data_IF_269967484694
#
_entry.id   IF_269967484694
#
_cell.length_a   1.000
_cell.length_b   1.000
_cell.length_c   1.000
_cell.angle_alpha   90.00
_cell.angle_beta   90.00
_cell.angle_gamma   90.00
#
_symmetry.space_group_name_H-M   'P 1'
#
loop_
_entity.id
_entity.type
_entity.pdbx_description
1 polymer ?
#
# COMPACT_ATOMS: atom_id res chain seq x y z
N UNK A 1 -29.22 -32.76 -21.59
CA UNK A 1 -27.65 -32.75 -22.29
C UNK A 1 -27.36 -31.25 -23.05
N UNK A 2 -26.56 -30.45 -22.65
CA UNK A 2 -26.24 -29.26 -23.39
C UNK A 2 -24.70 -28.81 -22.82
N UNK A 3 -23.45 -29.43 -23.34
CA UNK A 3 -22.63 -28.93 -22.77
C UNK A 3 -22.63 -27.07 -22.71
N UNK A 4 -22.50 -26.79 -21.63
CA UNK A 4 -21.64 -24.92 -21.42
C UNK A 4 -20.09 -25.52 -21.41
N UNK A 5 -19.27 -25.23 -22.78
CA UNK A 5 -17.82 -24.92 -22.45
C UNK A 5 -17.48 -23.69 -21.72
N UNK A 6 -17.17 -23.61 -20.78
CA UNK A 6 -16.38 -22.92 -19.86
C UNK A 6 -15.37 -22.25 -20.41
N UNK A 7 -15.37 -20.72 -21.25
CA UNK A 7 -14.16 -19.76 -21.90
C UNK A 7 -13.20 -19.87 -20.77
N UNK A 8 -12.21 -20.00 -21.47
CA UNK A 8 -11.08 -20.10 -20.36
C UNK A 8 -10.67 -18.60 -19.96
N UNK A 9 -10.64 -17.96 -18.17
CA UNK A 9 -10.08 -16.73 -17.50
C UNK A 9 -9.27 -17.03 -18.48
N UNK A 10 -8.71 -15.08 -19.18
CA UNK A 10 -7.52 -14.34 -19.27
C UNK A 10 -7.06 -14.30 -17.92
N UNK A 11 -5.74 -15.34 -17.38
CA UNK A 11 -4.69 -15.19 -16.80
C UNK A 11 -4.39 -13.82 -16.84
N UNK A 12 -4.24 -12.80 -16.00
CA UNK A 12 -3.25 -11.51 -16.24
C UNK A 12 -2.00 -12.29 -15.37
N UNK A 13 -0.88 -11.60 -15.48
CA UNK A 13 0.61 -11.77 -15.42
C UNK A 13 0.97 -13.13 -15.96
N UNK A 14 1.03 -13.27 -17.32
CA UNK A 14 2.04 -14.30 -18.11
C UNK A 14 2.38 -13.14 -19.25
N UNK A 15 2.95 -12.54 -19.35
CA UNK A 15 3.80 -11.98 -20.90
C UNK A 15 4.70 -10.52 -20.58
N UNK A 16 4.81 -9.89 -19.46
CA UNK A 16 5.73 -8.64 -19.44
C UNK A 16 7.13 -9.10 -19.55
N UNK A 17 8.10 -9.08 -20.81
CA UNK A 17 9.27 -8.94 -20.97
C UNK A 17 9.79 -7.91 -20.27
N UNK A 18 10.07 -8.58 -19.01
CA UNK A 18 11.40 -8.25 -18.05
C UNK A 18 12.76 -6.92 -18.48
N UNK A 19 12.60 -5.62 -19.13
CA UNK A 19 13.31 -5.10 -19.50
C UNK A 19 13.60 -3.98 -19.37
N UNK A 20 14.46 -3.08 -18.25
CA UNK A 20 14.35 -1.74 -18.53
C UNK A 20 14.47 -1.07 -19.29
N UNK A 21 14.66 -1.61 -20.70
CA UNK A 21 14.61 -0.92 -22.04
C UNK A 21 13.61 -0.58 -22.60
N UNK A 22 12.39 -1.92 -22.10
CA UNK A 22 11.33 -1.69 -22.57
C UNK A 22 10.09 -0.60 -22.16
N UNK A 23 10.31 -0.18 -20.78
CA UNK A 23 9.24 0.80 -20.43
C UNK A 23 10.16 2.08 -20.70
N UNK A 24 11.56 2.48 -20.69
CA UNK A 24 12.47 3.75 -21.15
C UNK A 24 11.97 3.65 -22.96
N UNK A 25 11.88 2.30 -24.03
CA UNK A 25 10.77 2.83 -25.07
C UNK A 25 9.31 3.04 -25.43
N UNK A 26 9.13 2.67 -24.62
CA UNK A 26 7.28 2.82 -24.49
C UNK A 26 7.13 3.92 -24.22
N UNK A 27 7.92 4.69 -22.87
CA UNK A 27 7.80 6.22 -22.43
C UNK A 27 8.33 6.91 -23.99
N UNK A 28 9.19 7.28 -24.29
CA UNK A 28 9.70 7.68 -26.11
C UNK A 28 8.92 7.59 -26.92
N UNK A 29 8.50 6.44 -26.99
CA UNK A 29 7.20 5.96 -28.27
C UNK A 29 6.06 6.88 -27.93
N UNK A 30 5.41 7.17 -26.60
CA UNK A 30 4.50 7.81 -26.21
C UNK A 30 4.55 9.52 -26.32
N UNK A 31 5.66 9.89 -26.57
CA UNK A 31 6.28 11.09 -26.57
C UNK A 31 6.09 11.68 -25.28
N UNK A 32 6.17 10.66 -23.92
CA UNK A 32 6.75 11.32 -22.50
C UNK A 32 8.47 11.72 -22.63
N UNK A 33 8.43 12.58 -22.60
CA UNK A 33 10.15 12.60 -21.71
C UNK A 33 10.22 12.54 -20.65
N UNK A 34 10.60 11.72 -20.25
CA UNK A 34 10.58 11.08 -18.41
C UNK A 34 11.60 12.31 -18.04
N UNK A 35 10.91 12.94 -17.19
CA UNK A 35 10.96 14.38 -16.56
C UNK A 35 11.82 14.00 -14.81
N UNK A 36 12.80 13.83 -15.22
CA UNK A 36 13.93 14.04 -13.86
C UNK A 36 13.80 15.06 -13.53
N UNK A 37 12.71 15.28 -12.53
CA UNK A 37 12.64 15.93 -11.15
C UNK A 37 13.41 15.55 -10.55
N UNK A 38 14.83 15.27 -10.06
CA UNK A 38 15.64 14.68 -8.78
C UNK A 38 15.01 15.47 -7.88
N UNK A 39 14.63 14.77 -6.91
CA UNK A 39 14.00 15.41 -5.33
C UNK A 39 14.78 14.93 -4.11
N UNK A 40 16.37 15.16 -3.83
CA UNK A 40 16.89 14.60 -2.05
C UNK A 40 16.15 14.70 -1.23
N UNK A 41 14.86 15.39 -1.12
CA UNK A 41 14.23 15.09 0.17
C UNK A 41 13.20 14.24 0.63
N UNK A 42 12.70 13.45 -1.30
CA UNK A 42 11.47 12.77 -0.95
C UNK A 42 11.70 11.27 -1.40
N UNK A 43 12.17 10.21 -0.23
CA UNK A 43 12.27 8.94 -0.54
C UNK A 43 11.64 8.66 -2.09
N UNK A 44 10.35 8.51 -2.18
CA UNK A 44 9.41 7.97 -2.76
C UNK A 44 9.63 8.63 -4.42
N UNK A 45 10.57 9.90 -4.29
CA UNK A 45 10.64 10.07 -6.11
C UNK A 45 11.94 9.46 -6.35
N UNK A 46 11.79 8.22 -6.44
CA UNK A 46 12.75 7.12 -7.24
C UNK A 46 13.33 7.86 -8.94
N UNK A 47 14.55 7.48 -8.97
CA UNK A 47 15.05 7.92 -10.45
C UNK A 47 14.56 6.63 -11.28
N UNK A 48 14.44 6.91 -12.56
CA UNK A 48 14.40 6.02 -13.47
C UNK A 48 15.21 4.62 -13.63
N UNK A 49 15.89 4.59 -13.36
CA UNK A 49 16.71 3.19 -13.29
C UNK A 49 16.23 2.18 -11.99
N UNK A 50 16.39 2.91 -11.11
CA UNK A 50 15.92 2.72 -9.70
C UNK A 50 14.19 1.93 -9.41
N UNK A 51 13.58 2.56 -10.23
CA UNK A 51 11.97 2.66 -10.29
C UNK A 51 11.49 1.00 -11.05
N UNK A 52 11.93 0.59 -12.04
CA UNK A 52 11.78 -0.43 -12.28
C UNK A 52 12.19 -1.61 -11.87
N UNK A 53 13.10 -1.76 -11.02
CA UNK A 53 13.72 -2.79 -10.41
C UNK A 53 13.33 -2.95 -8.82
N UNK A 54 12.87 -1.72 -7.84
CA UNK A 54 12.33 -1.52 -6.83
C UNK A 54 10.57 -1.57 -7.30
N UNK A 55 10.00 -1.62 -8.32
CA UNK A 55 8.70 -1.89 -7.99
C UNK A 55 8.52 -3.91 -8.52
N UNK A 56 9.51 -4.41 -9.00
CA UNK A 56 9.43 -5.56 -9.35
C UNK A 56 9.65 -6.19 -7.86
N UNK A 57 10.70 -5.67 -7.00
CA UNK A 57 10.92 -6.41 -5.79
C UNK A 57 9.73 -5.90 -5.03
N UNK A 58 9.17 -4.72 -4.76
CA UNK A 58 7.69 -4.78 -4.34
C UNK A 58 6.84 -6.14 -4.34
N UNK A 59 6.37 -5.80 -5.50
CA UNK A 59 5.51 -6.54 -6.29
C UNK A 59 5.62 -8.07 -5.57
N UNK A 60 6.70 -8.49 -5.71
CA UNK A 60 7.08 -10.06 -5.56
C UNK A 60 7.15 -10.52 -3.97
N UNK A 61 7.18 -9.37 -3.14
CA UNK A 61 7.58 -9.87 -1.68
C UNK A 61 6.28 -9.37 -0.84
N UNK A 62 5.37 -8.02 -1.57
CA UNK A 62 4.90 -7.67 -0.88
C UNK A 62 3.16 -8.66 -0.79
N UNK A 63 2.62 -9.15 0.48
CA UNK A 63 1.14 -9.38 0.68
C UNK A 63 0.03 -9.00 -0.91
N UNK A 64 -0.27 -10.23 -1.54
CA UNK A 64 -1.21 -9.98 -2.13
C UNK A 64 -2.46 -9.83 -1.98
N UNK A 65 -2.95 -8.77 -1.46
CA UNK A 65 -5.04 -8.64 -1.39
C UNK A 65 -5.60 -9.48 -2.19
N UNK A 66 -5.85 -10.81 -1.25
CA UNK A 66 -7.05 -10.98 -1.35
C UNK A 66 -8.09 -10.98 -2.25
N UNK A 67 -9.30 -12.39 -2.87
CA UNK A 67 -10.44 -11.49 -3.22
C UNK A 67 -11.14 -11.48 -1.88
N UNK A 68 -11.17 -12.55 -1.39
CA UNK A 68 -11.91 -12.01 0.31
C UNK A 68 -11.54 -10.36 0.68
N UNK A 69 -10.60 -10.09 0.68
CA UNK A 69 -10.49 -8.92 1.35
C UNK A 69 -11.00 -7.79 0.17
N UNK A 70 -11.04 -7.77 -0.80
CA UNK A 70 -11.36 -6.99 -2.11
C UNK A 70 -12.96 -7.13 -1.90
N UNK A 71 -13.86 -8.23 -1.53
CA UNK A 71 -14.83 -8.05 -1.08
C UNK A 71 -15.48 -7.59 -0.06
N UNK A 72 -14.82 -7.70 0.85
CA UNK A 72 -15.20 -6.77 2.21
C UNK A 72 -15.18 -5.57 2.06
N UNK A 73 -14.75 -4.47 0.73
CA UNK A 73 -14.40 -3.51 0.42
C UNK A 73 -16.10 -3.20 -0.55
N UNK A 74 -16.23 -4.17 -1.73
CA UNK A 74 -17.47 -4.32 -2.69
C UNK A 74 -18.57 -4.69 -1.80
N UNK A 75 -18.74 -5.42 -0.72
CA UNK A 75 -19.69 -5.59 -0.48
C UNK A 75 -20.52 -4.48 0.65
N UNK A 76 -19.30 -4.11 1.15
CA UNK A 76 -19.79 -3.04 2.14
C UNK A 76 -20.12 -1.82 1.00
N UNK A 77 -19.43 -1.17 -0.18
CA UNK A 77 -20.03 -0.63 -1.26
C UNK A 77 -21.37 -0.84 -1.85
N UNK A 78 -21.88 -2.28 -2.23
CA UNK A 78 -22.83 -2.49 -2.54
C UNK A 78 -24.09 -2.04 -1.61
N UNK A 79 -23.79 -1.89 -0.05
CA UNK A 79 -25.17 -2.10 0.99
C UNK A 79 -25.24 -0.53 0.69
N UNK A 80 -24.50 0.98 0.22
CA UNK A 80 -24.43 2.29 0.40
C UNK A 80 -24.82 2.52 -0.93
N UNK A 81 -23.84 2.43 -2.33
CA UNK A 81 -24.26 2.93 -3.17
C UNK A 81 -24.74 1.68 -4.36
N UNK A 82 -25.08 1.77 -5.82
CA UNK A 82 -25.57 1.11 -6.27
C UNK A 82 -24.50 1.41 -7.80
N UNK A 83 -23.90 2.14 -7.71
CA UNK A 83 -22.63 2.53 -8.78
C UNK A 83 -21.65 2.21 -8.91
N UNK A 84 -21.46 1.29 -9.92
CA UNK A 84 -19.65 1.13 -9.90
C UNK A 84 -19.10 1.96 -11.45
N UNK A 85 -19.29 2.97 -11.48
CA UNK A 85 -18.70 3.82 -12.76
C UNK A 85 -17.08 4.07 -12.30
N UNK A 86 -16.69 4.91 -11.39
CA UNK A 86 -15.81 5.74 -10.74
C UNK A 86 -15.21 5.20 -9.58
N UNK A 87 -14.15 4.36 -9.89
CA UNK A 87 -13.05 4.49 -8.74
C UNK A 87 -12.11 5.36 -8.59
N UNK A 88 -11.31 5.86 -7.25
CA UNK A 88 -9.61 6.91 -7.10
C UNK A 88 -8.80 5.66 -6.74
N UNK A 89 -8.12 5.09 -7.34
CA UNK A 89 -7.08 4.92 -6.55
C UNK A 89 -6.31 5.54 -6.11
N UNK A 90 -5.60 5.91 -5.12
CA UNK A 90 -4.92 7.02 -4.61
C UNK A 90 -3.80 6.52 -3.75
N UNK A 91 -2.72 7.27 -4.18
CA UNK A 91 -0.95 6.53 -3.89
C UNK A 91 -0.84 4.85 -5.10
N UNK A 92 -1.08 5.18 -5.88
CA UNK A 92 -1.57 4.15 -6.57
C UNK A 92 -0.07 3.40 -7.22
N UNK A 93 0.99 4.00 -6.64
CA UNK A 93 2.42 3.40 -6.83
C UNK A 93 2.20 2.58 -8.33
N UNK A 94 2.80 1.11 -8.33
CA UNK A 94 2.83 -0.04 -9.92
C UNK A 94 1.46 -0.04 -10.08
N UNK A 95 0.09 0.66 -9.58
CA UNK A 95 -1.22 0.22 -10.25
C UNK A 95 -1.81 -1.09 -10.20
N UNK A 96 -1.01 -1.66 -8.89
CA UNK A 96 -1.98 -3.33 -8.73
C UNK A 96 -3.55 -3.13 -8.07
N UNK A 97 -4.02 -2.44 -7.14
CA UNK A 97 -4.83 -1.78 -6.88
C UNK A 97 -5.74 -1.01 -7.76
N UNK A 98 -5.39 -0.14 -8.93
CA UNK A 98 -5.73 -0.02 -9.90
C UNK A 98 -6.46 -1.12 -10.55
N UNK A 99 -5.77 -2.14 -11.23
CA UNK A 99 -6.01 -3.77 -12.10
C UNK A 99 -7.19 -4.25 -11.49
N UNK A 100 -7.01 -3.90 -10.08
CA UNK A 100 -8.22 -5.15 -9.31
C UNK A 100 -9.35 -4.27 -9.01
N UNK A 101 -9.15 -2.78 -9.06
CA UNK A 101 -10.63 -1.81 -9.00
C UNK A 101 -11.22 -2.17 -10.42
N UNK A 102 -10.52 -1.87 -11.55
CA UNK A 102 -11.11 -1.96 -12.58
C UNK A 102 -11.42 -3.43 -13.22
N UNK A 103 -11.34 -4.43 -12.19
CA UNK A 103 -12.63 -5.66 -12.78
C UNK A 103 -13.92 -5.54 -11.94
N UNK A 104 -14.31 -4.84 -11.60
CA UNK A 104 -15.41 -4.30 -10.80
C UNK A 104 -15.87 -2.72 -11.17
N UNK A 105 -15.26 -1.69 -11.45
CA UNK A 105 -15.72 -0.21 -11.71
C UNK A 105 -15.15 -0.25 -12.92
N UNK A 106 -16.17 0.87 -13.82
CA UNK A 106 -16.20 1.13 -15.26
C UNK A 106 -15.22 1.79 -14.98
N UNK A 107 -14.41 2.98 -14.90
CA UNK A 107 -13.62 3.51 -14.98
C UNK A 107 -12.57 3.43 -13.88
N UNK A 108 -11.58 3.48 -13.97
CA UNK A 108 -10.25 3.96 -12.65
C UNK A 108 -9.25 5.45 -12.66
N UNK A 109 -9.80 6.03 -11.93
CA UNK A 109 -8.42 7.15 -11.80
C UNK A 109 -7.37 6.57 -11.19
N UNK A 110 -6.17 6.50 -11.46
CA UNK A 110 -4.73 6.15 -11.35
C UNK A 110 -4.13 7.33 -10.81
N UNK A 111 -4.20 7.46 -9.24
CA UNK A 111 -3.31 9.01 -9.21
C UNK A 111 -2.51 8.31 -7.77
N UNK A 112 -0.78 9.52 -8.71
CA UNK A 112 0.14 9.51 -7.44
C UNK A 112 0.99 10.33 -7.56
N UNK A 113 1.81 11.14 -6.26
CA UNK A 113 2.30 12.23 -5.78
C UNK A 113 3.74 13.01 -6.46
N UNK A 114 4.12 11.38 -7.02
CA UNK A 114 5.10 10.97 -8.27
C UNK A 114 4.86 10.92 -9.70
N UNK A 115 5.37 11.66 -10.85
CA UNK A 115 4.95 11.26 -12.02
C UNK A 115 5.81 9.75 -12.73
N UNK A 116 7.01 10.11 -11.90
CA UNK A 116 7.75 8.26 -12.59
C UNK A 116 6.33 7.11 -11.87
N UNK A 117 5.86 7.35 -11.10
CA UNK A 117 5.11 6.61 -10.00
C UNK A 117 4.20 6.39 -11.40
N UNK A 118 3.42 7.68 -11.51
CA UNK A 118 2.07 7.06 -12.75
C UNK A 118 2.68 7.06 -13.92
N UNK A 119 3.46 6.76 -14.51
CA UNK A 119 4.19 6.64 -15.37
C UNK A 119 4.80 5.16 -15.72
N UNK A 120 4.80 4.63 -14.26
CA UNK A 120 4.98 3.01 -14.53
C UNK A 120 3.93 2.35 -14.52
N UNK A 121 3.19 2.56 -13.57
CA UNK A 121 1.49 2.54 -13.63
C UNK A 121 0.75 2.44 -14.71
N UNK A 122 1.20 3.05 -15.31
CA UNK A 122 0.32 3.56 -16.96
C UNK A 122 0.99 2.30 -17.58
N UNK A 123 2.86 1.89 -18.03
CA UNK A 123 3.36 1.64 -18.27
C UNK A 123 2.60 -0.72 -18.23
N UNK A 124 2.56 -0.89 -17.07
CA UNK A 124 2.23 -1.86 -16.36
C UNK A 124 0.82 -2.11 -16.92
N UNK A 125 -0.44 -1.09 -16.52
CA UNK A 125 -1.87 -1.08 -16.64
C UNK A 125 -2.19 -1.19 -18.03
N UNK A 126 -1.50 -0.20 -18.92
CA UNK A 126 -1.75 -0.14 -20.10
C UNK A 126 -0.88 -1.50 -21.67
N UNK A 127 0.57 -1.79 -20.97
CA UNK A 127 1.29 -2.65 -21.92
C UNK A 127 1.91 -1.80 -23.48
N UNK A 128 2.03 -2.65 -24.17
CA UNK A 128 2.75 -2.04 -25.65
C UNK A 128 1.74 -2.37 -26.57
N UNK A 129 -0.14 -2.80 -26.54
CA UNK A 129 -0.86 -2.79 -27.21
C UNK A 129 -1.56 -0.64 -27.48
N UNK A 130 -1.32 -0.70 -28.41
CA UNK A 130 -2.22 0.31 -29.07
C UNK A 130 -3.72 0.46 -29.27
N UNK A 131 -4.22 -0.59 -28.96
CA UNK A 131 -5.79 -1.04 -29.15
C UNK A 131 -6.86 -0.53 -27.53
N UNK A 132 -6.49 0.00 -27.17
CA UNK A 132 -7.71 1.03 -25.94
C UNK A 132 -8.14 2.23 -26.24
N UNK A 133 -8.14 2.54 -27.72
CA UNK A 133 -8.77 3.50 -27.85
C UNK A 133 -10.68 3.75 -28.08
N UNK A 134 -11.16 2.81 -27.43
CA UNK A 134 -12.83 3.23 -27.50
C UNK A 134 -13.00 3.26 -26.32
N UNK A 135 -12.31 2.95 -24.69
CA UNK A 135 -12.89 3.55 -23.69
C UNK A 135 -11.72 3.63 -22.81
N UNK A 136 -10.88 4.57 -22.63
CA UNK A 136 -9.67 3.99 -21.58
C UNK A 136 -9.88 3.77 -20.39
N UNK A 137 -10.40 2.58 -19.58
CA UNK A 137 -10.34 2.19 -18.50
C UNK A 137 -10.14 2.66 -17.35
N UNK A 138 -8.47 3.58 -17.57
CA UNK A 138 -7.58 4.20 -16.73
C UNK A 138 -7.46 5.67 -17.25
N UNK A 139 -7.86 6.66 -16.34
CA UNK A 139 -6.96 7.79 -16.27
C UNK A 139 -6.12 7.69 -15.59
N UNK A 140 -5.25 8.61 -15.45
CA UNK A 140 -3.68 8.81 -14.87
C UNK A 140 -3.86 10.04 -14.42
N UNK A 141 -3.30 10.93 -13.12
CA UNK A 141 -3.12 12.12 -12.50
C UNK A 141 -1.77 12.06 -11.79
N UNK A 142 -1.16 12.81 -12.11
CA UNK A 142 0.26 13.55 -10.89
C UNK A 142 -0.72 14.58 -9.74
N UNK A 143 -0.63 13.91 -8.55
CA UNK A 143 -1.59 14.81 -7.71
C UNK A 143 -1.47 14.27 -6.11
N UNK A 144 -1.32 14.88 -5.35
CA UNK A 144 -1.61 14.56 -3.62
C UNK A 144 -2.59 14.06 -3.47
N UNK A 145 -3.04 13.06 -2.75
CA UNK A 145 -4.45 13.18 -2.36
C UNK A 145 -5.59 13.83 -1.94
N UNK A 146 -4.66 14.97 -1.17
CA UNK A 146 -4.97 15.90 -0.53
C UNK A 146 -5.71 17.72 -1.58
N UNK A 147 -5.22 17.17 -3.08
CA UNK A 147 -5.04 17.78 -3.70
C UNK A 147 -6.32 17.71 -4.51
N UNK A 148 -6.80 16.04 -4.57
CA UNK A 148 -7.88 15.36 -5.29
C UNK A 148 -9.33 16.29 -5.97
N UNK A 149 -9.36 16.44 -4.79
CA UNK A 149 -11.21 17.00 -4.64
C UNK A 149 -11.27 18.67 -5.65
N UNK A 150 -10.14 19.06 -5.35
CA UNK A 150 -10.35 20.66 -6.38
C UNK A 150 -9.70 20.02 -7.92
N UNK A 151 -8.56 18.84 -8.01
CA UNK A 151 -9.20 18.77 -9.71
C UNK A 151 -10.40 17.87 -10.11
N UNK A 152 -11.02 17.27 -9.69
CA UNK A 152 -12.19 16.68 -9.84
C UNK A 152 -13.56 17.20 -9.51
N UNK A 153 -14.50 17.06 -10.53
CA UNK A 153 -15.78 17.58 -9.99
C UNK A 153 -16.40 16.77 -8.69
N UNK A 154 -16.92 17.60 -7.58
CA UNK A 154 -17.37 17.18 -6.83
C UNK A 154 -18.58 16.06 -6.96
N UNK A 155 -18.34 15.09 -6.05
CA UNK A 155 -19.55 13.64 -6.33
C UNK A 155 -19.39 12.95 -7.72
N UNK A 156 -17.92 13.02 -8.16
CA UNK A 156 -17.43 12.16 -9.12
C UNK A 156 -17.07 10.79 -9.29
N UNK A 157 -16.67 10.33 -7.71
CA UNK A 157 -16.29 8.88 -7.57
C UNK A 157 -17.27 8.49 -6.64
N UNK A 158 -17.54 7.01 -6.78
CA UNK A 158 -18.27 5.88 -6.23
C UNK A 158 -17.13 5.50 -5.38
N UNK A 159 -16.48 5.10 -5.21
CA UNK A 159 -15.32 4.41 -4.43
C UNK A 159 -13.48 5.68 -4.63
N UNK A 160 -13.12 6.18 -3.21
CA UNK A 160 -11.99 6.58 -3.05
C UNK A 160 -11.28 5.16 -2.17
N UNK A 161 -10.27 4.75 -2.69
CA UNK A 161 -9.53 3.60 -2.39
C UNK A 161 -8.06 4.57 -1.90
N UNK A 162 -7.45 4.10 -0.68
CA UNK A 162 -6.26 4.88 -0.67
C UNK A 162 -5.75 3.92 0.49
N UNK A 163 -5.21 2.86 -0.70
CA UNK A 163 -3.85 1.95 -0.01
C UNK A 163 -2.27 2.20 0.54
N UNK A 164 -2.17 2.09 1.70
CA UNK A 164 -0.86 2.33 2.26
C UNK A 164 -0.46 3.72 2.67
N UNK A 165 -1.16 4.73 2.07
CA UNK A 165 -0.65 5.99 1.82
C UNK A 165 -1.12 7.34 3.20
N UNK A 166 -2.32 6.60 3.67
CA UNK A 166 -2.88 7.53 4.24
C UNK A 166 -2.02 8.12 5.67
N UNK A 167 -1.21 7.66 6.18
CA UNK A 167 -0.83 7.98 7.27
C UNK A 167 0.27 9.03 6.95
N UNK A 168 0.47 9.38 5.49
CA UNK A 168 1.89 9.81 4.91
C UNK A 168 1.34 11.18 4.54
N UNK A 169 -0.28 11.24 4.62
CA UNK A 169 -1.10 12.32 4.17
C UNK A 169 -1.24 13.27 6.01
N UNK A 170 -1.35 14.61 4.98
CA UNK A 170 -2.51 15.77 5.87
C UNK A 170 -3.86 15.11 6.22
N UNK A 171 -4.66 14.52 7.21
CA UNK A 171 -5.47 14.00 7.31
C UNK A 171 -7.07 14.61 7.18
N UNK A 172 -6.67 15.85 7.58
CA UNK A 172 -8.18 16.49 7.28
C UNK A 172 -8.07 16.90 6.13
N UNK A 173 -7.15 17.58 5.72
CA UNK A 173 -7.06 17.88 4.15
C UNK A 173 -7.42 16.51 3.03
N UNK A 174 -6.70 15.77 3.55
CA UNK A 174 -7.12 14.61 2.81
C UNK A 174 -8.68 13.51 3.01
N UNK A 175 -8.96 13.68 4.16
CA UNK A 175 -10.76 13.75 4.41
C UNK A 175 -11.62 14.87 3.90
N UNK A 176 -10.93 16.05 3.24
CA UNK A 176 -11.85 16.49 2.74
C UNK A 176 -12.08 16.99 1.17
N UNK A 177 -10.93 16.51 0.66
CA UNK A 177 -10.77 15.75 -0.19
C UNK A 177 -11.40 14.52 -1.21
N UNK A 178 -10.86 14.03 -0.21
CA UNK A 178 -12.03 12.49 -0.45
C UNK A 178 -13.77 12.47 -0.39
N UNK A 179 -13.90 13.64 0.69
CA UNK A 179 -15.44 13.49 0.74
C UNK A 179 -15.99 14.47 -0.37
N UNK A 180 -15.27 15.39 -1.02
CA UNK A 180 -15.56 16.38 -2.11
C UNK A 180 -15.69 15.32 -3.21
N UNK A 181 -14.82 14.27 -3.37
CA UNK A 181 -14.97 13.46 -4.39
C UNK A 181 -15.97 12.67 -4.68
N UNK A 182 -16.13 12.13 -3.61
CA UNK A 182 -17.33 10.77 -3.19
C UNK A 182 -18.84 11.60 -3.52
N UNK A 183 -19.35 10.64 -4.24
CA UNK A 183 -20.90 10.84 -4.42
C UNK A 183 -21.89 10.74 -2.72
N UNK A 184 -22.83 10.89 -2.46
CA UNK A 184 -23.58 10.67 -1.63
C UNK A 184 -23.81 9.38 -1.96
N UNK A 185 -23.45 8.17 -0.82
CA UNK A 185 -23.71 7.10 -0.32
C UNK A 185 -22.12 6.12 -0.43
N UNK A 186 -21.04 7.07 -1.67
CA UNK A 186 -19.85 6.39 -2.11
C UNK A 186 -19.36 6.06 -0.90
N UNK A 187 -18.18 5.27 -1.40
CA UNK A 187 -17.45 4.62 -0.19
C UNK A 187 -15.90 5.22 -0.41
N UNK A 188 -15.00 5.45 0.92
CA UNK A 188 -13.95 5.73 1.42
C UNK A 188 -13.41 4.37 1.74
N UNK A 189 -12.16 3.65 1.11
CA UNK A 189 -11.59 2.74 1.85
C UNK A 189 -10.14 2.85 2.18
N UNK A 190 -9.80 2.70 3.54
CA UNK A 190 -8.23 3.42 3.11
C UNK A 190 -7.92 1.89 4.44
N UNK A 191 -6.67 1.70 3.78
CA UNK A 191 -6.29 0.51 4.32
C UNK A 191 -4.83 0.35 4.54
N UNK A 192 -4.19 -0.15 5.50
CA UNK A 192 -2.41 -0.65 5.35
C UNK A 192 -1.96 -2.03 6.44
N UNK A 193 -1.32 -2.17 5.81
CA UNK A 193 -0.34 -3.10 6.53
C UNK A 193 0.95 -2.65 6.92
N UNK A 194 1.60 -3.55 8.34
CA UNK A 194 2.48 -3.78 8.90
C UNK A 194 3.96 -4.57 8.08
N UNK A 195 5.37 -4.03 8.32
CA UNK A 195 5.93 -5.47 8.22
C UNK A 195 5.13 -6.81 8.20
N UNK A 196 5.84 -7.77 7.90
CA UNK A 196 5.97 -9.05 7.87
C UNK A 196 6.75 -9.87 9.29
N UNK A 197 5.69 -10.28 9.83
CA UNK A 197 5.70 -10.84 10.97
C UNK A 197 6.12 -12.54 11.31
N UNK A 198 6.56 -13.20 11.66
CA UNK A 198 6.70 -14.92 11.94
C UNK A 198 5.60 -15.16 12.86
N UNK A 199 4.34 -15.90 11.70
CA UNK A 199 3.34 -16.46 12.56
C UNK A 199 3.18 -17.52 12.81
N UNK A 200 4.11 -18.13 13.39
CA UNK A 200 4.02 -19.53 14.72
C UNK A 200 4.63 -18.75 16.02
N UNK A 201 3.43 -19.31 16.83
CA UNK A 201 4.38 -19.00 18.25
C UNK A 201 5.30 -19.79 18.80
N UNK A 202 6.50 -20.42 18.02
CA UNK A 202 7.20 -20.97 18.93
C UNK A 202 8.33 -20.39 19.35
N UNK A 203 9.27 -21.05 20.12
CA UNK A 203 10.64 -20.50 20.56
C UNK A 203 11.13 -20.27 19.39
N UNK A 204 11.41 -20.74 18.10
CA UNK A 204 12.19 -20.06 17.31
C UNK A 204 11.48 -18.67 16.63
N UNK A 205 10.21 -18.13 16.67
CA UNK A 205 10.08 -17.34 16.36
C UNK A 205 10.22 -16.43 16.99
N UNK A 206 10.23 -17.07 18.60
CA UNK A 206 10.37 -15.65 19.44
C UNK A 206 11.59 -15.43 19.47
N UNK A 207 12.98 -15.36 19.38
CA UNK A 207 14.23 -15.73 18.85
C UNK A 207 14.37 -14.41 17.64
N UNK A 208 13.41 -14.87 16.68
CA UNK A 208 13.64 -14.34 15.38
C UNK A 208 13.57 -12.80 15.07
N UNK A 209 12.09 -12.51 15.44
CA UNK A 209 11.28 -11.59 15.11
C UNK A 209 12.29 -10.36 15.88
N UNK A 210 12.60 -9.68 17.09
CA UNK A 210 13.44 -9.03 17.67
C UNK A 210 14.82 -8.89 16.50
N UNK A 211 15.43 -9.48 16.11
CA UNK A 211 16.60 -9.71 15.07
C UNK A 211 15.97 -8.72 13.68
N UNK A 212 14.50 -9.64 13.18
CA UNK A 212 14.52 -8.71 12.53
C UNK A 212 14.15 -7.15 12.64
N UNK A 213 13.36 -6.94 13.86
CA UNK A 213 12.59 -5.74 14.00
C UNK A 213 13.95 -4.95 14.03
N UNK A 214 15.13 -5.49 14.64
CA UNK A 214 16.25 -4.57 14.87
C UNK A 214 16.93 -4.17 13.34
N UNK A 215 16.60 -4.91 12.67
CA UNK A 215 17.55 -4.73 11.31
C UNK A 215 16.53 -4.07 10.26
N UNK A 216 15.33 -3.79 10.59
CA UNK A 216 14.41 -3.19 9.87
C UNK A 216 14.63 -1.77 10.52
N UNK A 217 14.17 -1.57 11.42
CA UNK A 217 14.33 -0.32 12.82
C UNK A 217 15.32 0.41 12.49
N UNK A 218 17.05 -0.56 11.93
CA UNK A 218 18.18 0.36 11.83
C UNK A 218 18.24 0.59 10.09
N UNK A 219 17.17 0.47 9.52
CA UNK A 219 17.45 0.61 8.07
C UNK A 219 16.02 2.19 7.87
N UNK A 220 15.22 1.88 8.34
CA UNK A 220 14.29 3.10 8.75
C UNK A 220 14.47 4.43 9.53
N UNK A 221 15.28 3.90 10.56
CA UNK A 221 16.10 5.21 11.55
C UNK A 221 16.86 5.92 10.21
N UNK A 222 17.33 5.91 9.02
CA UNK A 222 17.85 6.38 8.30
C UNK A 222 16.72 6.62 7.67
N UNK A 223 15.86 6.82 7.56
CA UNK A 223 14.88 7.50 6.95
C UNK A 223 13.90 8.71 7.50
N UNK A 224 14.19 8.30 8.92
CA UNK A 224 12.68 9.13 9.77
C UNK A 224 13.73 10.10 10.22
N UNK A 225 15.13 9.81 10.88
CA UNK A 225 15.82 10.91 11.72
C UNK A 225 16.37 11.54 10.79
N UNK A 226 16.79 13.00 11.68
CA UNK A 226 17.50 13.74 10.49
C UNK A 226 16.37 14.59 9.82
N UNK A 227 16.84 15.94 9.17
CA UNK A 227 16.47 16.45 7.92
C UNK A 227 15.39 17.27 8.06
N UNK A 228 15.44 17.85 9.98
CA UNK A 228 14.78 19.27 10.12
C UNK A 228 13.33 18.73 10.50
N UNK A 229 12.24 20.17 11.18
CA UNK A 229 11.40 19.79 11.96
C UNK A 229 10.14 19.40 11.80
N UNK A 230 10.54 19.85 10.30
CA UNK A 230 8.99 19.01 9.26
C UNK A 230 9.48 17.87 8.89
N UNK A 231 10.27 17.61 8.58
CA UNK A 231 10.64 16.01 8.45
C UNK A 231 10.64 15.16 9.44
N UNK A 232 10.84 15.70 10.46
CA UNK A 232 10.79 14.77 11.81
C UNK A 232 9.13 14.95 12.45
N UNK A 233 8.41 15.90 11.72
CA UNK A 233 6.55 16.46 12.22
C UNK A 233 5.75 15.27 11.63
N UNK A 234 6.49 15.26 10.35
CA UNK A 234 5.49 14.10 8.91
C UNK A 234 5.83 12.75 9.66
N UNK A 235 6.96 12.66 9.77
CA UNK A 235 7.22 10.90 10.40
C UNK A 235 6.23 10.82 11.85
N UNK A 236 6.81 11.63 12.73
CA UNK A 236 5.71 11.10 13.84
C UNK A 236 4.53 11.11 13.74
N UNK A 237 3.56 12.09 12.93
CA UNK A 237 2.05 11.73 12.67
C UNK A 237 1.93 10.30 11.77
N UNK A 238 3.04 9.87 10.85
CA UNK A 238 3.09 8.80 10.68
C UNK A 238 3.13 7.49 11.32
N UNK A 239 3.58 7.72 11.99
CA UNK A 239 4.31 6.55 13.09
C UNK A 239 3.44 6.80 14.59
N UNK A 240 2.67 7.73 15.09
CA UNK A 240 1.33 7.90 15.96
C UNK A 240 0.34 7.36 15.40
N UNK A 241 -0.15 7.66 14.12
CA UNK A 241 -1.12 7.15 13.19
C UNK A 241 -0.83 5.80 12.84
N UNK A 242 0.29 5.24 12.48
CA UNK A 242 0.31 3.99 12.29
C UNK A 242 0.00 2.87 13.63
N UNK A 243 0.96 3.52 14.82
CA UNK A 243 0.69 2.08 16.03
C UNK A 243 -0.40 2.58 16.62
N UNK A 244 -1.25 3.43 15.94
CA UNK A 244 -2.93 3.52 17.03
C UNK A 244 -3.87 2.64 15.97
N UNK A 245 -3.14 1.88 14.82
CA UNK A 245 -4.07 1.00 13.85
C UNK A 245 -5.06 1.95 13.03
N UNK A 246 -4.67 3.73 12.98
CA UNK A 246 -5.38 4.46 12.47
C UNK A 246 -6.94 4.76 12.66
N UNK A 247 -6.71 4.52 14.00
CA UNK A 247 -8.00 5.12 15.11
C UNK A 247 -7.66 6.50 14.79
N UNK A 248 -6.53 7.30 14.89
CA UNK A 248 -6.59 8.73 15.03
C UNK A 248 -7.49 9.21 13.69
N UNK A 249 -7.94 8.86 12.69
CA UNK A 249 -8.34 9.07 11.44
C UNK A 249 -9.79 10.00 12.21
N UNK A 250 -10.62 11.02 12.12
CA UNK A 250 -11.32 11.46 12.93
C UNK A 250 -12.66 11.53 11.55
N UNK A 251 -14.00 10.92 11.94
CA UNK A 251 -14.84 10.80 10.72
C UNK A 251 -16.11 11.47 11.39
N UNK A 252 -16.28 12.34 10.63
CA UNK A 252 -16.81 13.73 11.02
C UNK A 252 -18.41 13.33 10.81
N UNK A 253 -19.41 13.34 11.85
CA UNK A 253 -20.60 12.64 11.78
C UNK A 253 -21.30 13.31 10.42
N UNK A 254 -20.90 14.84 10.47
CA UNK A 254 -21.81 15.23 9.38
C UNK A 254 -21.34 15.25 8.00
N UNK A 255 -20.24 14.34 7.60
CA UNK A 255 -20.08 14.89 6.13
C UNK A 255 -19.67 12.77 6.04
N UNK A 256 -19.59 11.66 7.08
CA UNK A 256 -19.58 10.49 6.95
C UNK A 256 -20.39 10.05 7.68
N UNK A 257 -20.81 8.73 7.16
CA UNK A 257 -21.88 7.39 8.28
C UNK A 257 -21.18 5.90 8.00
N UNK A 258 -21.65 5.09 8.61
CA UNK A 258 -21.29 3.64 9.17
C UNK A 258 -19.75 3.46 8.68
N UNK A 259 -19.48 3.88 9.61
CA UNK A 259 -17.80 4.11 9.73
C UNK A 259 -17.44 2.44 10.30
N UNK A 260 -16.60 1.43 9.66
CA UNK A 260 -16.06 0.26 10.09
C UNK A 260 -14.46 0.45 10.37
N UNK A 261 -14.13 0.06 10.96
CA UNK A 261 -12.44 -0.84 10.92
C UNK A 261 -12.50 -1.89 11.42
N UNK A 262 -11.88 -2.75 10.68
CA UNK A 262 -11.06 -4.08 10.60
C UNK A 262 -9.75 -4.19 11.23
N UNK A 263 -9.29 -4.77 11.96
CA UNK A 263 -8.10 -5.00 12.55
C UNK A 263 -7.42 -6.13 12.63
N UNK A 264 -6.64 -6.68 11.71
CA UNK A 264 -6.37 -8.08 11.60
C UNK A 264 -4.44 -8.22 12.17
N UNK A 265 -4.90 -9.38 13.67
CA UNK A 265 -3.95 -9.53 14.00
C UNK A 265 -3.24 -8.89 14.91
N UNK A 266 -4.27 -7.91 15.65
CA UNK A 266 -3.78 -6.60 16.84
C UNK A 266 -3.36 -7.75 18.08
N UNK A 267 -3.64 -8.58 18.85
CA UNK A 267 -3.11 -9.47 19.47
C UNK A 267 -1.53 -9.98 19.93
N UNK A 268 -0.82 -9.79 18.45
CA UNK A 268 0.27 -10.78 18.00
C UNK A 268 1.77 -10.25 17.45
N UNK A 269 0.71 -9.19 16.65
CA UNK A 269 1.85 -8.54 15.65
C UNK A 269 1.39 -6.75 15.99
N UNK A 270 2.40 -5.71 15.73
CA UNK A 270 2.27 -4.15 15.61
C UNK A 270 2.11 -4.18 14.22
N UNK A 271 1.21 -3.05 13.66
CA UNK A 271 0.82 -2.62 12.45
C UNK A 271 2.25 -1.57 11.79
N UNK A 272 3.10 -0.97 12.25
CA UNK A 272 4.20 -0.70 12.27
C UNK A 272 4.92 -1.52 10.89
N UNK A 273 5.63 -0.96 9.72
CA UNK A 273 6.56 -0.77 9.39
C UNK A 273 7.68 -1.32 9.93
N UNK A 274 8.11 -0.24 10.63
CA UNK A 274 9.51 -0.47 11.89
C UNK A 274 8.79 0.11 13.50
N UNK A 275 10.00 -0.17 14.00
CA UNK A 275 9.27 -0.24 16.07
C UNK A 275 9.87 0.69 16.23
N UNK A 276 9.60 1.42 17.58
CA UNK A 276 10.14 2.51 18.25
C UNK A 276 11.41 3.18 18.05
N UNK A 277 12.32 2.24 18.03
CA UNK A 277 13.57 2.62 18.06
C UNK A 277 14.37 2.67 16.34
N UNK A 278 13.41 2.74 15.50
CA UNK A 278 13.89 3.60 14.36
C UNK A 278 13.38 5.13 14.42
N UNK A 279 12.67 5.39 15.48
CA UNK A 279 12.37 7.03 15.49
C UNK A 279 13.01 7.80 16.69
N UNK A 280 13.33 8.64 16.36
CA UNK A 280 14.41 9.83 17.32
C UNK A 280 13.20 10.54 18.56
N UNK A 281 11.64 10.15 18.32
CA UNK A 281 10.56 10.80 18.93
C UNK A 281 9.80 9.50 19.81
N UNK A 282 9.27 10.31 21.12
CA UNK A 282 8.69 9.25 21.27
C UNK A 282 6.91 8.98 20.62
N UNK A 283 6.69 7.70 19.96
CA UNK A 283 5.39 7.05 19.57
C UNK A 283 4.34 7.18 20.52
N UNK A 284 2.78 8.20 20.23
CA UNK A 284 2.16 8.15 21.05
C UNK A 284 0.86 8.27 20.01
N UNK A 285 0.42 6.91 20.02
CA UNK A 285 -0.92 6.37 19.34
C UNK A 285 -1.99 7.40 20.02
N UNK A 286 -3.34 8.07 18.91
CA UNK A 286 -4.41 8.33 19.34
C UNK A 286 -5.40 7.75 19.11
N UNK A 287 -6.44 7.60 19.51
CA UNK A 287 -7.83 6.94 19.22
C UNK A 287 -8.52 8.65 19.01
N UNK A 288 -9.90 8.36 18.37
CA UNK A 288 -10.81 9.18 17.17
C UNK A 288 -11.71 8.47 17.09
N UNK A 289 -12.08 7.25 17.72
CA UNK A 289 -13.04 5.89 17.28
C UNK A 289 -14.26 6.16 17.96
N UNK A 290 -15.53 6.92 16.62
CA UNK A 290 -16.67 6.96 17.70
C UNK A 290 -17.40 5.69 18.30
N UNK A 291 -18.41 6.03 19.36
CA UNK A 291 -18.88 4.85 19.73
C UNK A 291 -19.88 4.70 18.77
N UNK A 292 -20.20 5.18 17.80
CA UNK A 292 -21.03 4.71 16.43
C UNK A 292 -20.59 4.04 15.98
N UNK A 293 -19.24 3.99 15.52
CA UNK A 293 -18.30 3.03 14.62
C UNK A 293 -18.48 2.06 14.99
N UNK A 294 -18.20 0.28 14.00
CA UNK A 294 -18.11 -0.77 14.04
C UNK A 294 -16.41 -0.91 14.34
N UNK A 295 -16.33 -1.49 15.03
CA UNK A 295 -14.93 -2.23 15.44
C UNK A 295 -14.98 -3.87 15.22
N UNK A 296 -13.94 -4.61 14.47
CA UNK A 296 -13.86 -5.92 13.80
C UNK A 296 -12.38 -6.36 14.42
N UNK A 297 -12.06 -6.70 15.60
CA UNK A 297 -10.92 -7.19 15.75
C UNK A 297 -10.63 -8.91 15.31
N UNK A 298 -9.86 -9.47 14.68
CA UNK A 298 -9.70 -10.70 13.94
C UNK A 298 -8.56 -11.19 13.65
N UNK A 299 -8.47 -11.86 13.94
CA UNK A 299 -7.03 -12.93 14.70
C UNK A 299 -7.14 -14.13 12.96
N UNK A 300 -5.57 -14.00 12.61
CA UNK A 300 -6.15 -14.66 11.29
C UNK A 300 -4.58 -14.61 11.12
N UNK A 301 -3.80 -15.72 11.50
CA UNK A 301 -1.75 -16.09 11.52
C UNK A 301 -1.94 -16.41 9.93
N UNK A 302 -2.89 -16.47 9.14
CA UNK A 302 -2.66 -17.16 7.52
C UNK A 302 -3.09 -16.09 6.81
N UNK A 303 -3.35 -14.70 6.93
CA UNK A 303 -3.49 -13.65 6.64
C UNK A 303 -2.28 -13.35 5.36
N UNK A 304 -2.71 -13.48 4.00
CA UNK A 304 -1.76 -13.52 3.11
C UNK A 304 -0.89 -14.33 3.50
N UNK A 305 -0.38 -15.45 4.19
CA UNK A 305 0.58 -16.03 4.48
C UNK A 305 2.18 -16.63 3.24
N UNK A 306 2.83 -16.30 3.74
CA UNK A 306 4.12 -16.23 3.30
C UNK A 306 5.40 -17.65 3.74
N UNK A 307 5.84 -18.38 2.91
CA UNK A 307 6.70 -19.42 3.68
C UNK A 307 8.06 -19.29 2.97
N UNK A 308 8.92 -18.23 3.93
CA UNK A 308 9.80 -17.91 3.34
C UNK A 308 11.13 -18.23 4.23
N UNK A 309 12.03 -18.64 3.31
CA UNK A 309 13.59 -18.85 4.31
C UNK A 309 14.33 -17.43 4.11
N UNK A 310 15.29 -17.11 4.39
CA UNK A 310 16.47 -15.80 4.93
C UNK A 310 16.42 -15.42 3.65
N UNK A 311 16.37 -16.46 2.45
CA UNK A 311 16.80 -15.22 0.99
C UNK A 311 15.53 -14.42 1.07
N UNK A 312 14.09 -15.15 0.78
CA UNK A 312 13.01 -13.75 0.59
C UNK A 312 12.98 -13.07 1.68
N UNK A 313 13.50 -13.29 3.18
CA UNK A 313 13.10 -12.71 3.90
C UNK A 313 13.84 -10.91 3.68
N UNK A 314 15.45 -11.62 3.33
CA UNK A 314 16.44 -10.24 2.84
C UNK A 314 15.65 -9.54 1.48
N UNK A 315 14.91 -10.59 0.83
CA UNK A 315 14.16 -9.44 -0.43
C UNK A 315 13.14 -9.24 0.05
N UNK A 316 12.52 -9.25 0.93
CA UNK A 316 11.47 -8.09 1.32
C UNK A 316 11.67 -7.11 1.92
N UNK A 317 12.98 -7.16 3.22
CA UNK A 317 13.82 -5.98 3.97
C UNK A 317 13.96 -4.82 2.73
N UNK A 318 14.44 -5.20 1.53
CA UNK A 318 15.55 -4.98 0.36
C UNK A 318 14.15 -4.38 -0.26
N UNK A 319 13.54 -4.21 -0.57
CA UNK A 319 12.08 -3.51 -1.29
C UNK A 319 10.55 -3.04 -0.54
N UNK A 320 10.77 -3.32 1.30
CA UNK A 320 9.93 -2.94 2.04
C UNK A 320 9.76 -0.95 2.01
N UNK A 321 10.84 -0.59 1.75
CA UNK A 321 10.96 0.99 1.33
C UNK A 321 11.79 1.24 0.20
N UNK A 322 12.09 2.28 -0.27
CA UNK A 322 13.04 2.90 -1.30
C UNK A 322 14.06 3.35 -0.50
N UNK A 323 15.03 2.49 0.51
CA UNK A 323 15.26 2.97 1.14
C UNK A 323 17.02 3.54 0.34
N UNK A 324 17.60 4.65 0.55
CA UNK A 324 18.89 5.22 -0.15
C UNK A 324 20.00 4.51 0.04
N UNK A 325 20.02 4.68 1.27
CA UNK A 325 21.21 3.77 1.70
C UNK A 325 21.04 2.70 2.62
N UNK A 326 20.73 1.40 2.30
CA UNK A 326 21.55 0.24 2.93
C UNK A 326 22.67 -0.30 3.47
N UNK A 327 22.73 0.74 4.57
CA UNK A 327 24.33 -0.16 5.29
C UNK A 327 24.34 -1.28 5.91
N UNK A 328 24.15 -2.31 4.87
CA UNK A 328 24.65 -3.76 4.97
C UNK A 328 25.19 -4.28 5.76
N UNK A 329 26.62 -3.22 6.20
CA UNK A 329 27.51 -3.99 6.95
C UNK A 329 27.52 -4.05 8.41
N UNK A 330 26.43 -2.84 8.84
CA UNK A 330 25.94 -2.34 10.50
C UNK A 330 24.56 -3.71 10.61
N UNK A 331 23.98 -4.30 9.47
CA UNK A 331 23.30 -5.17 9.87
C UNK A 331 23.50 -6.89 9.92
N UNK A 332 24.66 -6.81 9.50
CA UNK A 332 25.15 -8.06 8.89
C UNK A 332 25.64 -9.28 9.85
N UNK A 333 25.60 -8.79 10.72
CA UNK A 333 25.52 -9.78 12.45
C UNK A 333 24.33 -10.20 12.54
N UNK A 334 23.78 -9.10 12.59
CA UNK A 334 21.91 -9.55 12.55
C UNK A 334 21.00 -10.18 11.97
N UNK A 335 21.65 -10.55 10.73
CA UNK A 335 21.52 -11.36 9.58
C UNK A 335 21.62 -12.53 10.16
N UNK A 336 23.37 -12.81 9.90
CA UNK A 336 23.68 -14.33 10.10
C UNK A 336 23.37 -14.70 11.49
N UNK A 337 23.11 -13.76 12.45
CA UNK A 337 22.26 -14.46 13.91
C UNK A 337 21.00 -14.95 13.45
N UNK A 338 19.67 -14.11 12.61
CA UNK A 338 18.58 -14.26 12.26
C UNK A 338 18.61 -15.56 11.50
N UNK A 339 20.19 -15.79 10.27
CA UNK A 339 19.97 -17.24 9.48
C UNK A 339 19.97 -18.20 10.38
N UNK A 340 20.80 -18.16 11.52
CA UNK A 340 21.23 -19.73 12.41
C UNK A 340 20.08 -19.74 13.28
N UNK A 341 19.35 -19.01 13.70
CA UNK A 341 18.15 -18.94 14.68
C UNK A 341 16.74 -19.50 14.00
N UNK A 342 16.86 -19.37 12.62
CA UNK A 342 16.31 -19.76 11.44
C UNK A 342 16.64 -20.68 11.36
N UNK A 343 17.63 -21.96 11.55
CA UNK A 343 17.89 -23.45 11.48
C UNK A 343 19.05 -23.25 10.00
N UNK A 344 18.93 -22.11 9.52
CA UNK A 344 20.08 -22.03 8.33
C UNK A 344 19.31 -21.47 7.06
N UNK A 345 19.82 -21.41 6.08
CA UNK A 345 19.87 -20.95 4.88
C UNK A 345 18.57 -21.50 3.94
N UNK A 346 17.94 -22.89 4.13
CA UNK A 346 17.16 -23.30 3.24
C UNK A 346 15.51 -23.41 4.24
N UNK A 347 15.86 -23.24 5.52
CA UNK A 347 14.61 -23.62 6.22
C UNK A 347 13.71 -22.87 6.12
N UNK A 348 12.07 -22.63 6.03
CA UNK A 348 11.06 -21.77 5.67
C UNK A 348 10.53 -21.60 6.94
N UNK A 349 10.11 -20.61 7.57
CA UNK A 349 9.28 -20.28 8.15
C UNK A 349 7.94 -19.21 7.53
N UNK A 350 6.85 -19.59 8.48
CA UNK A 350 5.43 -18.81 8.12
C UNK A 350 5.34 -17.76 8.74
N UNK A 351 5.10 -16.94 7.49
CA UNK A 351 5.06 -15.05 7.47
C UNK A 351 3.62 -14.83 7.72
N UNK A 352 3.10 -14.29 8.07
CA UNK A 352 1.87 -13.16 8.30
C UNK A 352 1.80 -11.96 8.21
N UNK A 353 0.82 -11.41 8.17
CA UNK A 353 0.74 -9.52 8.50
C UNK A 353 -0.32 -9.07 9.39
N UNK A 354 -0.37 -7.98 10.27
CA UNK A 354 -0.72 -7.13 10.71
C UNK A 354 -1.39 -6.58 9.86
N UNK A 355 -2.39 -5.73 9.59
CA UNK A 355 -3.53 -5.40 8.50
C UNK A 355 -4.93 -4.56 9.16
N UNK A 356 -5.00 -3.29 8.62
CA UNK A 356 -6.40 -2.31 9.43
C UNK A 356 -6.49 -2.14 8.01
N UNK A 357 -8.05 -2.11 7.59
CA UNK A 357 -9.05 -1.65 6.83
C UNK A 357 -10.20 -1.17 7.24
N UNK A 358 -10.42 0.70 6.99
CA UNK A 358 -11.07 1.52 7.65
C UNK A 358 -11.89 1.74 6.21
N UNK A 359 -13.40 1.56 6.34
CA UNK A 359 -14.65 1.61 5.48
C UNK A 359 -15.30 2.44 6.19
N UNK A 360 -15.73 4.11 5.65
CA UNK A 360 -16.81 5.23 5.45
C UNK A 360 -17.43 5.56 4.57
N UNK A 361 -19.04 5.99 4.35
CA UNK A 361 -19.59 5.98 3.32
C UNK A 361 -19.85 7.63 3.56
N UNK A 362 -19.66 8.04 2.45
CA UNK A 362 -20.31 9.74 2.38
C UNK A 362 -21.62 9.85 2.29
N UNK A 363 -21.93 10.92 2.93
CA UNK A 363 -23.08 11.33 3.45
C UNK A 363 -23.59 12.55 2.65
#
# INVERSE_FOLDING_TARGET
MGDVRLLPLPLPFRGVMSDITALQRYLNDQGYAFRSTYDTTNVWKLNVNDEARYWRGYLSTRPKYSNEFYNLIYDYHSAHSKSFAVAHDVGAGPGQVSAKLAERFAHVVVSDNNANHVDYARYMLLGDTQQRQQQPRFSFTVAKGEELGDRYPPGSADLVACPLMFPLMETEAALQSFAQLLKPGGTLAIWFYGRAHFAEPTATSTRCQPLLDAIIDHHFASVIQGQGPAHRAGWKRAADGIASWLDYIPFAPTDWAAVERHKWNAGWATLGFFGNRACDFPVEPVSRVAPTETIRDIEDRQLWRRDWTIHELKMFVEHIFPFRHFDEEAVRPLWAQLQAEMGGGHIQHVFSWPAVLVLASRR
#
